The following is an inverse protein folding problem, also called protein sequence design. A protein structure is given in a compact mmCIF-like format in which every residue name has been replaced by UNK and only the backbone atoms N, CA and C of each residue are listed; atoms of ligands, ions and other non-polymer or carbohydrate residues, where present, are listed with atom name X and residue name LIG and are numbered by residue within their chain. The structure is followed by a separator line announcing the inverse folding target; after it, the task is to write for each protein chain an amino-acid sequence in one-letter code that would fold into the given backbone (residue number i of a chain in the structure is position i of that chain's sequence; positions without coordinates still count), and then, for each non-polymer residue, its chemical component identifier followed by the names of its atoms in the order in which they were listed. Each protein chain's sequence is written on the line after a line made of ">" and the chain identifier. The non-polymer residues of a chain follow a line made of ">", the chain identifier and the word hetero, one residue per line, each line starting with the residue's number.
data_IF_069170100212
#
_entry.id   IF_069170100212
#
_cell.length_a   1.000
_cell.length_b   1.000
_cell.length_c   1.000
_cell.angle_alpha   90.00
_cell.angle_beta   90.00
_cell.angle_gamma   90.00
#
_symmetry.space_group_name_H-M   'P 1'
#
loop_
_entity.id
_entity.type
_entity.pdbx_description
1 polymer ?
#
# COMPACT_ATOMS: atom_id res chain seq x y z
N UNK A 1 -15.58 -16.10 16.61
CA UNK A 1 -14.77 -17.09 17.04
C UNK A 1 -15.03 -18.17 18.12
N UNK A 2 -16.75 -17.56 18.59
CA UNK A 2 -17.11 -18.50 19.44
C UNK A 2 -18.74 -18.52 18.63
N UNK A 3 -19.45 -19.62 19.40
CA UNK A 3 -20.80 -19.67 18.87
C UNK A 3 -20.85 -20.31 17.11
N UNK A 4 -20.14 -21.33 17.17
CA UNK A 4 -20.12 -22.20 16.28
C UNK A 4 -19.51 -21.98 14.56
N UNK A 5 -19.37 -20.43 14.28
CA UNK A 5 -18.51 -20.02 12.96
C UNK A 5 -17.62 -20.75 12.76
N UNK A 6 -17.69 -21.32 11.93
CA UNK A 6 -16.65 -22.14 11.05
C UNK A 6 -15.91 -20.90 9.64
N UNK A 7 -16.18 -19.89 9.71
CA UNK A 7 -15.52 -18.38 8.98
C UNK A 7 -15.52 -17.57 9.68
N UNK A 8 -14.16 -17.06 9.43
CA UNK A 8 -13.31 -16.32 10.42
C UNK A 8 -12.81 -14.78 9.06
N UNK A 9 -11.85 -15.82 8.40
CA UNK A 9 -10.79 -14.85 7.26
C UNK A 9 -11.18 -15.01 6.22
N UNK A 10 -11.77 -15.51 5.66
CA UNK A 10 -12.50 -15.83 4.28
C UNK A 10 -13.36 -14.74 3.37
N UNK A 11 -12.85 -14.68 1.77
CA UNK A 11 -13.26 -13.26 1.35
C UNK A 11 -14.99 -13.67 0.58
N UNK A 12 -16.08 -13.97 2.06
CA UNK A 12 -17.17 -13.46 1.84
C UNK A 12 -17.72 -14.56 0.75
N UNK A 13 -19.06 -14.15 -0.26
CA UNK A 13 -19.93 -14.55 -1.05
C UNK A 13 -19.31 -13.65 -1.99
N UNK A 14 -18.34 -14.47 -3.54
CA UNK A 14 -17.56 -14.12 -5.29
C UNK A 14 -18.40 -13.23 -5.99
N UNK A 15 -20.39 -13.48 -5.98
CA UNK A 15 -21.11 -12.67 -6.56
C UNK A 15 -22.02 -12.83 -6.14
N UNK A 16 -23.48 -12.14 -6.73
CA UNK A 16 -24.66 -12.00 -6.80
C UNK A 16 -25.16 -13.91 -7.04
N UNK A 17 -26.83 -13.84 -6.76
CA UNK A 17 -27.31 -15.23 -7.46
C UNK A 17 -27.76 -14.93 -9.13
N UNK A 18 -28.25 -16.11 -9.66
CA UNK A 18 -28.66 -16.45 -11.29
C UNK A 18 -27.92 -15.54 -11.93
N UNK A 19 -28.55 -14.11 -11.61
CA UNK A 19 -28.12 -12.72 -12.72
C UNK A 19 -26.88 -11.81 -11.53
N UNK A 20 -25.08 -11.41 -12.25
CA UNK A 20 -25.14 -11.76 -13.40
C UNK A 20 -24.39 -12.91 -13.78
N UNK A 21 -24.31 -14.29 -12.81
CA UNK A 21 -23.80 -15.58 -13.47
C UNK A 21 -22.08 -15.16 -13.52
N UNK A 22 -21.20 -14.49 -12.90
CA UNK A 22 -19.89 -14.25 -13.34
C UNK A 22 -19.65 -13.53 -12.08
N UNK A 23 -18.29 -13.62 -11.68
CA UNK A 23 -17.21 -12.89 -10.63
C UNK A 23 -17.12 -11.41 -11.26
N UNK A 24 -17.40 -10.32 -10.36
CA UNK A 24 -17.03 -8.86 -11.05
C UNK A 24 -15.43 -8.79 -11.12
N UNK A 25 -15.01 -8.33 -12.36
CA UNK A 25 -13.69 -8.01 -12.53
C UNK A 25 -13.53 -7.04 -11.61
N UNK A 26 -11.63 -7.59 -11.21
CA UNK A 26 -11.37 -6.63 -9.85
C UNK A 26 -11.96 -6.71 -8.21
N UNK A 27 -12.83 -7.81 -8.06
CA UNK A 27 -13.16 -8.40 -7.08
C UNK A 27 -11.81 -8.61 -5.90
N UNK A 28 -12.07 -7.47 -4.75
CA UNK A 28 -10.94 -7.55 -3.65
C UNK A 28 -10.87 -9.02 -3.06
N UNK A 29 -9.65 -9.70 -3.50
CA UNK A 29 -9.06 -11.17 -3.34
C UNK A 29 -8.25 -11.48 -2.41
N UNK A 30 -7.52 -12.12 -1.77
CA UNK A 30 -6.13 -12.53 -1.34
C UNK A 30 -5.24 -12.46 -2.85
N UNK A 31 -4.06 -12.07 -2.16
CA UNK A 31 -2.94 -12.31 -3.38
C UNK A 31 -1.90 -11.60 -2.97
N UNK A 32 -0.58 -11.53 -3.91
CA UNK A 32 0.72 -11.09 -3.30
C UNK A 32 0.29 -9.41 -3.19
N UNK A 33 1.17 -8.91 -1.93
CA UNK A 33 0.99 -8.00 -1.60
C UNK A 33 2.37 -7.04 -1.28
N UNK A 34 2.49 -5.50 -1.57
CA UNK A 34 3.73 -4.94 -1.76
C UNK A 34 4.27 -5.18 -2.71
N UNK A 35 5.80 -5.17 -2.62
CA UNK A 35 6.76 -4.37 -4.16
C UNK A 35 5.87 -3.76 -5.27
N UNK A 36 5.46 -2.55 -4.57
CA UNK A 36 4.84 -1.64 -5.29
C UNK A 36 5.13 0.20 -5.47
N UNK A 37 5.39 0.30 -6.59
CA UNK A 37 5.58 1.65 -6.50
C UNK A 37 5.20 2.95 -6.06
N UNK A 38 5.30 3.19 -4.89
CA UNK A 38 4.43 4.05 -3.90
C UNK A 38 5.07 6.09 -4.08
N UNK A 39 4.31 6.84 -4.39
CA UNK A 39 4.78 8.05 -4.33
C UNK A 39 4.16 8.64 -2.50
N UNK A 40 4.38 9.10 -1.88
CA UNK A 40 4.26 10.15 -0.36
C UNK A 40 4.46 11.22 -0.70
N UNK A 41 3.36 12.33 -1.02
CA UNK A 41 3.30 13.91 -1.20
C UNK A 41 3.37 14.70 -0.39
N UNK A 42 3.90 15.54 -0.61
CA UNK A 42 4.16 17.08 0.81
C UNK A 42 4.73 16.46 1.63
N UNK A 43 6.28 15.63 1.57
CA UNK A 43 7.09 15.99 2.53
C UNK A 43 7.60 16.62 2.75
N UNK A 44 8.10 17.05 3.88
CA UNK A 44 9.08 18.35 4.22
C UNK A 44 9.92 17.92 4.11
N UNK A 45 11.31 18.59 3.59
CA UNK A 45 12.63 18.60 4.29
C UNK A 45 13.15 19.28 4.88
N UNK A 46 13.59 18.29 6.07
CA UNK A 46 13.59 19.16 7.76
C UNK A 46 15.21 20.10 7.51
N UNK A 47 15.88 19.07 7.01
CA UNK A 47 17.39 19.38 6.59
C UNK A 47 18.44 18.74 5.46
N UNK A 48 19.46 19.64 5.10
CA UNK A 48 20.72 19.04 4.58
C UNK A 48 21.49 19.16 4.74
N UNK A 49 22.03 17.85 5.17
CA UNK A 49 23.43 17.75 5.51
C UNK A 49 24.82 17.50 4.52
N UNK A 50 25.05 18.50 3.13
CA UNK A 50 26.05 18.14 2.58
C UNK A 50 27.55 17.83 2.96
N UNK A 51 28.27 17.48 4.14
CA UNK A 51 28.93 16.98 4.76
C UNK A 51 29.13 15.47 4.67
N UNK A 52 27.83 15.30 5.02
CA UNK A 52 27.31 13.82 5.21
C UNK A 52 26.45 13.08 4.40
N UNK A 53 26.07 14.03 3.40
CA UNK A 53 25.45 13.34 1.44
C UNK A 53 24.44 13.00 2.22
N UNK A 54 23.64 13.40 3.42
CA UNK A 54 22.45 13.23 3.99
C UNK A 54 21.22 14.07 3.99
N UNK A 55 20.04 13.52 3.72
CA UNK A 55 18.47 14.31 3.61
C UNK A 55 17.59 14.02 4.90
N UNK A 56 17.27 14.79 5.48
CA UNK A 56 16.48 14.25 6.70
C UNK A 56 15.05 14.93 6.01
N UNK A 57 14.35 14.25 6.04
CA UNK A 57 12.69 14.16 5.62
C UNK A 57 11.76 14.23 6.82
N UNK A 58 11.02 14.71 6.70
CA UNK A 58 9.61 14.25 8.16
C UNK A 58 8.55 13.44 7.38
N UNK A 59 8.91 12.62 8.42
CA UNK A 59 7.88 11.36 8.00
C UNK A 59 8.04 9.87 7.28
N UNK A 60 7.67 9.38 7.16
CA UNK A 60 7.91 7.66 6.13
C UNK A 60 7.97 7.54 5.10
N UNK A 61 8.99 6.74 4.64
CA UNK A 61 9.46 7.06 3.05
C UNK A 61 9.16 4.91 2.57
N UNK A 62 8.33 5.16 2.01
CA UNK A 62 7.86 3.48 1.47
C UNK A 62 9.34 2.78 0.94
N UNK A 63 9.49 1.88 1.42
CA UNK A 63 10.40 0.61 1.00
C UNK A 63 11.16 0.14 2.57
N UNK A 64 11.77 -1.15 1.98
CA UNK A 64 13.21 -1.47 3.10
C UNK A 64 14.05 -0.42 3.31
N UNK A 65 15.02 -0.65 4.38
CA UNK A 65 16.49 0.00 4.25
C UNK A 65 17.09 -0.20 3.54
N UNK A 66 17.73 1.04 2.62
CA UNK A 66 18.51 0.59 1.86
C UNK A 66 18.04 -0.17 0.45
N UNK A 67 16.50 0.87 0.37
CA UNK A 67 15.99 0.74 -0.64
C UNK A 67 16.15 2.08 -1.64
N UNK A 68 16.21 1.82 -3.15
CA UNK A 68 16.50 2.97 -3.88
C UNK A 68 14.86 4.01 -3.51
N UNK A 69 15.16 5.02 -3.59
CA UNK A 69 14.09 6.25 -3.15
C UNK A 69 14.62 7.38 -4.67
N UNK A 70 13.07 7.99 -4.81
CA UNK A 70 13.69 8.99 -5.59
C UNK A 70 12.85 9.81 -5.36
N UNK A 71 13.71 11.23 -5.07
CA UNK A 71 13.15 12.53 -4.65
C UNK A 71 12.79 13.48 -5.55
N UNK A 72 11.50 14.56 -6.17
CA UNK A 72 10.99 15.35 -6.39
C UNK A 72 10.10 16.45 -6.12
N UNK A 73 10.39 17.35 -6.49
CA UNK A 73 9.73 18.66 -6.29
C UNK A 73 8.29 18.55 -6.46
N UNK A 74 7.29 18.90 -4.85
CA UNK A 74 6.04 18.85 -5.41
C UNK A 74 5.18 19.41 -6.37
N UNK A 75 4.29 18.87 -6.54
CA UNK A 75 3.44 19.75 -7.77
C UNK A 75 1.77 20.16 -7.07
N UNK A 76 1.57 19.98 -6.04
CA UNK A 76 0.86 20.66 -5.44
C UNK A 76 1.27 21.10 -4.01
#
# INVERSE_FOLDING_TARGET
>A
MTHGSHYHRRVGSMSANSSPSRVFKLKKLPGHMGSENVTVQNLEVVRVDAERNLLLIKGAIPGAKGSLVVVRETVK
#
